data_IF_822273388302
#
_entry.id   IF_822273388302
#
_cell.length_a   1.000
_cell.length_b   1.000
_cell.length_c   1.000
_cell.angle_alpha   90.00
_cell.angle_beta   90.00
_cell.angle_gamma   90.00
#
_symmetry.space_group_name_H-M   'P 1'
#
loop_
_entity.id
_entity.type
_entity.pdbx_description
1 polymer ?
#
# COMPACT_ATOMS: atom_id res chain seq x y z
N UNK A 1 -35.67 12.54 52.63
CA UNK A 1 -36.19 12.79 50.84
C UNK A 1 -36.04 11.23 50.87
N UNK A 2 -37.62 10.77 50.61
CA UNK A 2 -37.10 9.52 49.83
C UNK A 2 -36.62 9.40 48.19
N UNK A 3 -36.68 7.66 48.06
CA UNK A 3 -36.42 7.68 47.37
C UNK A 3 -37.76 7.23 46.00
N UNK A 4 -37.61 7.99 44.64
CA UNK A 4 -38.78 8.19 44.03
C UNK A 4 -38.77 6.49 43.07
N UNK A 5 -39.82 6.02 42.45
CA UNK A 5 -40.10 5.11 41.84
C UNK A 5 -39.17 5.25 40.43
N UNK A 6 -38.10 4.65 39.92
CA UNK A 6 -37.76 4.87 38.44
C UNK A 6 -37.96 4.39 37.48
N UNK A 7 -38.20 4.81 35.88
CA UNK A 7 -38.38 3.48 34.80
C UNK A 7 -37.33 3.00 34.38
N UNK A 8 -37.87 1.54 34.41
CA UNK A 8 -36.82 0.92 33.42
C UNK A 8 -36.06 1.01 32.28
N UNK A 9 -35.59 1.84 32.04
CA UNK A 9 -34.78 2.54 30.47
C UNK A 9 -33.69 3.19 30.66
N UNK A 10 -33.30 3.96 29.76
CA UNK A 10 -32.14 4.54 29.78
C UNK A 10 -32.44 5.93 30.08
N UNK A 11 -31.49 6.10 30.54
CA UNK A 11 -31.50 7.94 31.36
C UNK A 11 -31.00 8.76 30.60
N UNK A 12 -31.75 9.31 29.90
CA UNK A 12 -31.26 10.11 28.47
C UNK A 12 -30.27 11.39 29.19
N UNK A 13 -30.87 12.07 30.08
CA UNK A 13 -29.56 13.32 30.78
C UNK A 13 -28.64 12.81 31.60
N UNK A 14 -27.17 12.66 30.77
CA UNK A 14 -25.88 12.45 30.91
C UNK A 14 -25.42 12.86 32.21
N UNK A 15 -25.84 14.01 32.91
CA UNK A 15 -25.34 14.04 34.23
C UNK A 15 -25.97 12.57 35.67
N UNK A 16 -27.50 12.62 35.40
CA UNK A 16 -28.56 12.39 36.01
C UNK A 16 -28.03 10.90 35.89
N UNK A 17 -27.49 9.75 34.59
CA UNK A 17 -26.89 8.67 34.18
C UNK A 17 -25.30 8.58 34.70
N UNK A 18 -25.11 9.47 34.72
CA UNK A 18 -23.62 9.36 35.20
C UNK A 18 -23.32 8.71 36.64
N UNK A 19 -24.15 9.72 37.28
CA UNK A 19 -24.62 9.74 39.39
C UNK A 19 -24.93 8.53 39.77
N UNK A 20 -26.37 7.97 38.64
CA UNK A 20 -27.25 6.66 38.80
C UNK A 20 -25.86 5.47 38.81
N UNK A 21 -25.13 5.41 37.07
CA UNK A 21 -23.98 5.17 37.12
C UNK A 21 -23.27 4.39 37.97
N UNK A 22 -22.68 5.85 38.91
CA UNK A 22 -21.61 5.46 39.94
C UNK A 22 -22.17 5.01 41.18
N UNK A 23 -23.93 5.13 41.34
CA UNK A 23 -24.67 4.48 42.60
C UNK A 23 -25.06 3.06 42.85
N UNK A 24 -25.61 3.11 41.50
CA UNK A 24 -25.61 1.97 41.06
C UNK A 24 -24.55 0.58 40.87
N UNK A 25 -23.08 0.78 39.89
CA UNK A 25 -22.27 0.29 40.10
C UNK A 25 -21.52 -0.19 41.73
N UNK A 26 -21.93 0.92 42.40
CA UNK A 26 -21.19 0.75 43.62
C UNK A 26 -22.07 -0.35 44.83
N UNK A 27 -23.36 -0.14 44.07
CA UNK A 27 -24.50 -1.24 44.96
C UNK A 27 -24.53 -2.65 44.64
N UNK A 28 -24.32 -2.86 43.46
CA UNK A 28 -23.88 -3.64 42.69
C UNK A 28 -22.56 -4.61 42.66
N UNK A 29 -21.72 -3.85 42.97
CA UNK A 29 -20.78 -4.56 43.75
C UNK A 29 -20.80 -4.93 45.24
N UNK A 30 -20.99 -4.49 45.98
CA UNK A 30 -21.53 -4.44 47.82
C UNK A 30 -22.41 -5.86 47.08
N UNK A 31 -23.62 -5.90 46.52
CA UNK A 31 -24.12 -6.89 46.52
C UNK A 31 -23.45 -8.44 46.08
N UNK A 32 -22.84 -8.29 45.24
CA UNK A 32 -21.55 -9.13 44.75
C UNK A 32 -20.53 -9.75 45.63
N UNK A 33 -20.34 -9.14 46.56
CA UNK A 33 -19.58 -9.12 47.53
C UNK A 33 -19.83 -9.93 48.59
N UNK A 34 -21.30 -9.22 48.77
CA UNK A 34 -21.69 -9.84 50.78
C UNK A 34 -22.46 -11.26 49.32
N UNK A 35 -22.98 -12.10 48.28
CA UNK A 35 -23.20 -13.04 48.24
C UNK A 35 -21.99 -14.34 48.27
N UNK A 36 -20.49 -13.22 47.50
CA UNK A 36 -19.67 -14.17 47.83
C UNK A 36 -19.13 -14.87 49.03
N UNK A 37 -19.41 -13.55 50.05
CA UNK A 37 -18.91 -13.85 51.48
C UNK A 37 -19.67 -15.12 51.95
N UNK A 38 -20.90 -14.94 51.79
CA UNK A 38 -22.37 -15.62 52.35
C UNK A 38 -22.60 -17.00 52.08
N UNK A 39 -21.97 -17.02 50.90
CA UNK A 39 -22.83 -18.44 50.44
C UNK A 39 -21.27 -19.39 49.88
N UNK A 40 -19.73 -18.75 50.09
CA UNK A 40 -18.40 -19.07 49.56
C UNK A 40 -18.58 -19.32 48.15
N UNK A 41 -19.28 -18.27 47.55
CA UNK A 41 -19.54 -18.52 45.85
C UNK A 41 -18.82 -17.71 45.08
N UNK A 42 -17.90 -18.50 44.31
CA UNK A 42 -17.13 -17.38 43.15
C UNK A 42 -17.80 -16.42 42.40
N UNK A 43 -17.71 -15.53 42.31
CA UNK A 43 -18.76 -14.24 41.71
C UNK A 43 -17.46 -13.37 41.09
N UNK A 44 -17.71 -12.96 39.86
CA UNK A 44 -16.89 -11.96 39.08
C UNK A 44 -18.31 -11.04 38.22
N UNK A 45 -17.91 -9.89 38.20
CA UNK A 45 -18.54 -8.72 37.72
C UNK A 45 -17.49 -7.98 36.63
N UNK A 46 -17.88 -7.45 35.72
CA UNK A 46 -17.28 -6.55 33.98
C UNK A 46 -18.47 -5.71 33.98
N UNK A 47 -17.98 -4.23 34.04
CA UNK A 47 -18.53 -3.28 33.63
C UNK A 47 -17.74 -2.27 32.86
N UNK A 48 -18.47 -2.21 31.64
CA UNK A 48 -18.07 -1.08 31.13
C UNK A 48 -18.96 0.23 30.83
N UNK A 49 -18.69 1.69 31.18
CA UNK A 49 -18.74 2.35 30.90
C UNK A 49 -19.01 2.92 29.24
N UNK A 50 -20.32 3.77 29.50
CA UNK A 50 -19.96 4.61 28.06
C UNK A 50 -19.17 5.32 27.33
N UNK A 51 -17.71 5.31 28.06
CA UNK A 51 -16.85 6.30 28.44
C UNK A 51 -15.62 5.19 27.84
N UNK A 52 -16.09 4.16 27.79
CA UNK A 52 -15.21 2.84 27.59
C UNK A 52 -14.25 2.54 28.81
N UNK A 53 -14.76 3.28 30.02
CA UNK A 53 -13.47 2.79 31.54
C UNK A 53 -14.10 1.61 31.63
N UNK A 54 -13.18 0.42 31.94
CA UNK A 54 -13.10 -0.79 32.77
C UNK A 54 -13.48 -0.68 34.73
N UNK A 55 -14.53 -1.00 34.82
CA UNK A 55 -14.58 -1.77 36.32
C UNK A 55 -15.08 -3.25 36.46
N UNK A 56 -14.28 -3.59 37.30
CA UNK A 56 -13.87 -5.17 37.30
C UNK A 56 -13.68 -5.10 38.98
N UNK A 57 -14.59 -6.99 39.34
CA UNK A 57 -14.91 -7.28 40.42
C UNK A 57 -14.76 -8.82 40.30
N UNK A 58 -13.39 -9.49 41.11
CA UNK A 58 -13.60 -11.07 41.08
C UNK A 58 -13.19 -11.13 42.33
N UNK A 59 -14.07 -12.13 43.38
CA UNK A 59 -13.62 -12.24 44.30
C UNK A 59 -12.36 -13.54 44.80
N UNK A 60 -11.98 -14.29 43.62
CA UNK A 60 -10.60 -15.03 44.06
C UNK A 60 -9.62 -14.67 42.79
N UNK A 61 -9.87 -13.72 42.65
CA UNK A 61 -9.20 -12.35 41.34
C UNK A 61 -9.71 -13.04 40.02
N UNK A 62 -9.91 -11.62 38.95
CA UNK A 62 -10.43 -11.65 37.50
C UNK A 62 -9.80 -12.72 36.92
N UNK A 63 -8.91 -12.79 36.70
CA UNK A 63 -8.34 -14.18 35.78
C UNK A 63 -8.57 -15.39 35.77
N UNK A 64 -8.85 -15.84 37.32
CA UNK A 64 -8.81 -16.93 37.85
C UNK A 64 -10.62 -17.52 37.74
N UNK A 65 -11.25 -16.71 38.33
CA UNK A 65 -12.71 -16.85 37.41
C UNK A 65 -13.08 -16.91 36.21
N UNK A 66 -12.42 -15.76 35.66
CA UNK A 66 -12.49 -16.14 34.18
C UNK A 66 -12.16 -17.20 33.78
N UNK A 67 -10.96 -18.02 33.92
CA UNK A 67 -10.03 -18.96 33.20
C UNK A 67 -11.04 -20.22 33.88
N UNK A 68 -11.79 -20.50 34.78
CA UNK A 68 -12.94 -21.29 35.52
C UNK A 68 -14.10 -21.18 35.01
N UNK A 69 -14.08 -19.85 34.30
CA UNK A 69 -15.73 -20.15 33.35
C UNK A 69 -15.58 -20.73 32.39
N UNK A 70 -14.14 -20.01 31.57
CA UNK A 70 -14.09 -20.42 30.09
C UNK A 70 -13.65 -22.54 30.41
N UNK A 71 -12.97 -23.21 31.00
CA UNK A 71 -12.80 -24.38 31.35
C UNK A 71 -14.51 -25.35 31.55
N UNK A 72 -14.99 -24.44 32.40
CA UNK A 72 -16.39 -25.13 32.48
C UNK A 72 -17.53 -24.84 31.42
N UNK A 73 -17.28 -24.23 30.64
CA UNK A 73 -17.98 -23.42 29.57
C UNK A 73 -17.57 -24.62 28.51
N UNK A 74 -15.81 -24.30 28.07
CA UNK A 74 -15.67 -25.46 27.25
C UNK A 74 -15.41 -26.56 27.38
N UNK A 75 -15.99 -27.35 28.56
CA UNK A 75 -15.85 -28.44 29.13
C UNK A 75 -17.36 -29.40 28.96
N UNK A 76 -18.36 -28.06 29.30
CA UNK A 76 -19.56 -28.75 28.99
C UNK A 76 -19.73 -28.76 27.53
N UNK A 77 -19.16 -27.90 26.97
CA UNK A 77 -19.97 -28.30 25.45
C UNK A 77 -18.75 -29.55 25.23
N UNK A 78 -18.99 -30.38 24.22
CA UNK A 78 -18.30 -31.32 23.83
C UNK A 78 -16.77 -31.13 23.73
N UNK A 79 -16.21 -32.02 24.12
CA UNK A 79 -14.54 -32.56 23.64
C UNK A 79 -14.17 -31.93 22.26
N UNK A 80 -14.71 -31.74 21.33
CA UNK A 80 -14.33 -31.60 19.94
C UNK A 80 -14.77 -30.11 19.95
N UNK A 81 -15.71 -29.31 20.32
CA UNK A 81 -16.00 -27.87 19.16
C UNK A 81 -14.93 -26.71 20.56
N UNK A 82 -14.80 -26.64 21.29
CA UNK A 82 -13.95 -25.82 21.77
C UNK A 82 -12.20 -25.68 21.92
N UNK A 83 -11.90 -27.27 21.39
CA UNK A 83 -10.17 -27.49 21.04
C UNK A 83 -10.90 -27.26 19.83
N UNK A 84 -11.21 -27.16 18.76
CA UNK A 84 -11.30 -26.76 17.84
C UNK A 84 -11.84 -25.38 17.31
N UNK A 85 -12.15 -24.62 17.61
CA UNK A 85 -12.02 -23.12 17.33
C UNK A 85 -10.86 -22.48 18.21
N UNK A 86 -10.57 -23.05 19.03
CA UNK A 86 -8.88 -22.45 19.16
C UNK A 86 -7.66 -23.14 18.52
N UNK A 87 -7.78 -24.32 18.15
CA UNK A 87 -7.35 -25.26 17.31
C UNK A 87 -6.79 -24.56 15.85
N UNK A 88 -8.39 -23.98 15.42
CA UNK A 88 -8.68 -23.42 13.93
C UNK A 88 -8.04 -22.11 14.19
N UNK A 89 -8.23 -21.80 15.33
CA UNK A 89 -7.94 -19.67 15.57
C UNK A 89 -6.14 -19.53 15.21
N UNK A 90 -5.63 -20.84 16.19
CA UNK A 90 -4.03 -21.00 16.37
C UNK A 90 -3.48 -21.52 14.95
N UNK A 91 -4.47 -22.44 14.47
CA UNK A 91 -3.75 -23.09 12.78
C UNK A 91 -4.01 -22.29 11.94
N UNK A 92 -5.23 -21.02 12.13
CA UNK A 92 -5.22 -20.40 10.86
C UNK A 92 -4.33 -18.75 11.22
N UNK A 93 -3.75 -18.97 12.50
CA UNK A 93 -3.01 -17.99 12.87
C UNK A 93 -1.07 -18.59 12.27
N UNK A 94 -1.17 -19.08 12.62
CA UNK A 94 0.04 -20.32 12.33
C UNK A 94 0.35 -20.33 10.42
N UNK A 95 -0.85 -20.92 10.05
CA UNK A 95 -0.96 -20.80 8.54
C UNK A 95 -1.16 -19.39 7.70
N UNK A 96 -1.71 -18.12 8.50
CA UNK A 96 -1.19 -16.87 8.22
C UNK A 96 0.38 -16.14 8.43
N UNK A 97 0.96 -16.46 9.44
CA UNK A 97 1.98 -16.20 10.24
C UNK A 97 3.04 -17.00 8.78
N UNK A 98 3.27 -18.37 8.87
CA UNK A 98 3.47 -19.12 7.37
C UNK A 98 3.58 -18.63 6.16
N UNK A 99 2.69 -18.12 6.18
CA UNK A 99 2.39 -17.25 4.83
C UNK A 99 3.29 -15.99 4.70
N UNK A 100 3.05 -15.04 5.75
CA UNK A 100 3.75 -13.92 6.17
C UNK A 100 5.31 -14.05 5.94
N UNK A 101 5.73 -15.00 7.03
CA UNK A 101 7.31 -15.17 6.74
C UNK A 101 7.59 -15.86 4.93
N UNK A 102 6.52 -16.51 4.64
CA UNK A 102 7.08 -16.83 3.42
C UNK A 102 7.69 -15.63 2.21
N UNK A 103 6.20 -14.66 2.06
CA UNK A 103 6.48 -13.04 1.34
C UNK A 103 7.57 -12.49 1.73
N UNK A 104 7.72 -12.42 3.14
CA UNK A 104 9.01 -11.57 3.46
C UNK A 104 10.25 -12.42 2.92
N UNK A 105 10.43 -13.39 3.22
CA UNK A 105 11.41 -14.40 2.63
C UNK A 105 11.61 -13.96 0.72
N UNK A 106 10.85 -13.89 0.42
CA UNK A 106 10.46 -14.22 -1.17
C UNK A 106 10.65 -11.93 -1.87
N UNK A 107 9.92 -11.41 -0.29
CA UNK A 107 11.02 -10.21 -0.97
C UNK A 107 12.74 -9.34 -0.75
N UNK A 108 12.93 -10.29 0.50
CA UNK A 108 14.07 -10.69 0.38
C UNK A 108 15.32 -10.79 -0.45
N UNK A 109 14.54 -12.05 -0.74
CA UNK A 109 15.63 -12.79 -2.06
C UNK A 109 15.51 -11.36 -3.51
N UNK A 110 14.28 -11.19 -3.74
CA UNK A 110 13.89 -10.19 -4.89
C UNK A 110 14.93 -8.81 -4.82
N UNK A 111 15.37 -8.68 -3.56
CA UNK A 111 15.94 -7.95 -2.86
C UNK A 111 17.75 -7.83 -3.09
N UNK A 112 17.66 -8.66 -3.16
CA UNK A 112 19.13 -9.31 -3.82
C UNK A 112 19.67 -10.04 -2.20
N UNK A 113 18.77 -10.46 -1.06
CA UNK A 113 19.32 -10.38 0.33
C UNK A 113 18.95 -12.37 0.87
N UNK A 114 20.01 -12.64 1.90
CA UNK A 114 19.99 -14.18 1.87
C UNK A 114 19.77 -15.16 0.95
N UNK A 115 20.29 -15.13 -0.16
CA UNK A 115 20.43 -16.01 -1.52
C UNK A 115 20.97 -17.03 -1.31
N UNK A 116 21.81 -16.88 -0.45
CA UNK A 116 23.33 -18.61 -0.02
C UNK A 116 22.05 -19.53 0.55
N UNK A 117 20.70 -19.18 1.20
CA UNK A 117 19.77 -20.26 1.20
C UNK A 117 18.96 -21.09 0.01
N UNK A 118 19.29 -20.26 -0.86
CA UNK A 118 18.71 -20.54 -2.30
C UNK A 118 19.28 -22.08 -3.24
N UNK A 119 18.10 -22.92 -3.50
CA UNK A 119 19.53 -23.80 -4.11
C UNK A 119 19.45 -22.72 -5.71
N UNK A 120 20.34 -23.91 -6.25
CA UNK A 120 20.83 -23.19 -7.87
C UNK A 120 19.80 -23.04 -8.70
N UNK A 121 18.45 -23.97 -8.95
CA UNK A 121 17.13 -23.94 -9.97
C UNK A 121 16.40 -22.61 -9.48
N UNK A 122 15.97 -22.56 -7.95
CA UNK A 122 15.03 -21.16 -7.65
C UNK A 122 16.23 -19.98 -7.70
N UNK A 123 17.34 -19.77 -7.61
CA UNK A 123 18.20 -18.83 -8.12
C UNK A 123 18.07 -18.58 -9.65
N UNK A 124 17.70 -19.78 -10.63
CA UNK A 124 17.72 -19.34 -12.27
C UNK A 124 16.34 -18.56 -12.56
N UNK A 125 15.40 -19.81 -11.56
CA UNK A 125 13.77 -18.80 -11.51
C UNK A 125 13.69 -17.33 -11.25
N UNK A 126 14.21 -17.21 -10.04
CA UNK A 126 14.58 -16.00 -9.49
C UNK A 126 14.91 -14.53 -10.86
N UNK A 127 16.49 -15.02 -11.31
CA UNK A 127 16.93 -14.64 -12.42
C UNK A 127 15.85 -13.97 -13.80
N UNK A 128 15.29 -15.41 -13.93
CA UNK A 128 14.30 -15.37 -15.22
C UNK A 128 12.99 -14.52 -14.92
N UNK A 129 12.55 -14.37 -13.80
CA UNK A 129 11.29 -13.68 -13.44
C UNK A 129 11.73 -12.21 -13.12
N UNK A 130 12.88 -11.90 -12.78
CA UNK A 130 13.57 -10.12 -12.93
C UNK A 130 13.73 -10.05 -13.92
N UNK A 131 14.32 -10.65 -14.86
CA UNK A 131 14.66 -10.45 -16.23
C UNK A 131 12.65 -9.93 -17.46
N UNK A 132 12.16 -10.89 -16.78
CA UNK A 132 10.79 -10.93 -17.59
C UNK A 132 10.29 -9.38 -16.91
N UNK A 133 10.46 -9.15 -15.74
CA UNK A 133 9.67 -8.07 -14.89
C UNK A 133 10.14 -6.83 -15.47
N UNK A 134 11.81 -7.02 -15.84
CA UNK A 134 12.40 -5.74 -16.32
C UNK A 134 12.37 -5.45 -17.77
N UNK A 135 12.07 -6.53 -18.48
CA UNK A 135 11.63 -6.37 -20.04
C UNK A 135 10.45 -5.77 -19.84
N UNK A 136 9.11 -6.38 -19.67
CA UNK A 136 8.21 -5.69 -19.59
C UNK A 136 8.02 -3.83 -18.65
N UNK A 137 8.49 -3.85 -17.98
CA UNK A 137 8.58 -2.42 -17.92
C UNK A 137 9.53 -1.20 -18.77
N UNK A 138 10.07 -1.85 -19.16
CA UNK A 138 11.32 -1.69 -20.49
C UNK A 138 10.06 -0.78 -21.59
N UNK A 139 9.34 -2.34 -21.94
CA UNK A 139 8.36 -2.11 -23.29
C UNK A 139 6.82 -1.02 -22.85
N UNK A 140 6.86 -1.04 -21.47
CA UNK A 140 6.00 0.35 -21.23
C UNK A 140 6.40 1.42 -21.12
N UNK A 141 7.51 1.40 -20.56
CA UNK A 141 8.03 2.98 -20.66
C UNK A 141 8.49 3.54 -22.34
N UNK A 142 8.77 2.69 -23.43
CA UNK A 142 8.50 2.74 -24.74
C UNK A 142 7.22 2.94 -25.40
N UNK A 143 6.07 2.57 -24.97
CA UNK A 143 5.35 2.66 -25.29
C UNK A 143 4.56 4.33 -24.64
N UNK A 144 4.66 4.17 -23.80
CA UNK A 144 4.81 5.93 -23.22
C UNK A 144 5.40 6.92 -23.40
N UNK A 145 6.35 6.46 -24.11
CA UNK A 145 7.20 7.50 -24.51
C UNK A 145 6.95 7.65 -26.02
N UNK A 146 6.67 6.59 -26.67
CA UNK A 146 5.89 6.60 -27.99
C UNK A 146 4.72 7.33 -28.09
N UNK A 147 3.91 7.21 -27.35
CA UNK A 147 2.81 8.00 -27.15
C UNK A 147 2.83 9.59 -27.01
N UNK A 148 3.43 9.38 -26.29
CA UNK A 148 4.02 11.29 -26.01
C UNK A 148 4.43 12.04 -27.03
N UNK A 149 5.68 10.98 -27.83
CA UNK A 149 6.46 11.59 -29.35
C UNK A 149 4.95 11.65 -30.01
N UNK A 150 3.92 11.39 -30.34
CA UNK A 150 2.81 11.21 -30.98
C UNK A 150 2.01 12.46 -30.71
N UNK A 151 2.18 12.56 -29.65
CA UNK A 151 1.23 13.50 -29.01
C UNK A 151 2.18 15.08 -29.22
N UNK A 152 3.15 15.35 -29.25
CA UNK A 152 4.25 16.33 -29.74
C UNK A 152 3.80 16.46 -31.29
N UNK A 153 3.75 15.31 -31.79
CA UNK A 153 4.15 15.75 -33.08
C UNK A 153 2.44 15.90 -33.77
N UNK A 154 1.66 15.98 -33.33
CA UNK A 154 0.14 16.53 -33.30
C UNK A 154 0.03 17.78 -32.54
N UNK A 155 0.73 18.09 -31.62
CA UNK A 155 0.79 19.86 -31.38
C UNK A 155 1.54 20.34 -32.29
N UNK A 156 3.07 19.98 -32.52
CA UNK A 156 3.37 20.79 -33.72
C UNK A 156 3.16 20.81 -35.09
N UNK A 157 1.95 19.66 -35.41
CA UNK A 157 0.94 20.27 -36.55
C UNK A 157 -0.21 20.71 -36.05
N UNK A 158 -0.83 21.10 -34.88
CA UNK A 158 -1.71 22.26 -34.92
C UNK A 158 -1.40 23.48 -35.76
N UNK A 159 -2.16 24.40 -36.71
CA UNK A 159 -1.84 25.37 -37.19
C UNK A 159 -1.58 26.68 -36.44
N UNK A 160 -1.11 26.45 -35.20
CA UNK A 160 -1.10 27.82 -34.13
C UNK A 160 0.23 28.14 -34.49
N UNK A 161 1.16 27.14 -34.73
CA UNK A 161 2.61 27.56 -35.23
C UNK A 161 3.06 27.96 -36.83
N UNK A 162 1.95 27.28 -37.45
CA UNK A 162 2.44 27.82 -39.12
C UNK A 162 2.25 28.95 -39.50
N UNK A 163 1.06 29.74 -38.51
CA UNK A 163 0.78 30.94 -38.57
C UNK A 163 1.29 32.13 -38.22
N UNK A 164 3.00 31.64 -37.33
CA UNK A 164 3.97 32.75 -36.79
C UNK A 164 4.93 32.72 -37.46
N UNK A 165 4.76 32.08 -39.08
CA UNK A 165 5.92 31.93 -39.78
C UNK A 165 5.44 32.69 -41.05
N UNK A 166 3.74 32.93 -40.91
CA UNK A 166 3.28 34.00 -41.82
C UNK A 166 3.38 35.45 -41.62
N UNK A 167 3.85 35.51 -40.88
CA UNK A 167 3.15 37.23 -40.02
C UNK A 167 4.76 37.97 -40.32
N UNK A 168 5.76 37.36 -40.57
CA UNK A 168 7.12 38.39 -41.01
C UNK A 168 7.30 37.92 -42.52
N UNK A 169 6.99 38.45 -43.99
CA UNK A 169 7.31 37.76 -44.94
C UNK A 169 8.54 38.96 -45.43
N UNK A 170 8.68 40.20 -44.39
CA UNK A 170 10.20 40.43 -44.82
C UNK A 170 11.35 40.20 -44.68
N UNK A 171 11.35 38.93 -43.70
CA UNK A 171 12.28 38.15 -43.10
C UNK A 171 12.59 36.87 -44.25
N UNK A 172 11.38 35.98 -45.02
CA UNK A 172 11.71 35.57 -45.86
C UNK A 172 12.03 36.40 -47.26
N UNK A 173 11.86 37.42 -47.39
CA UNK A 173 12.34 37.81 -48.11
C UNK A 173 13.89 38.04 -48.52
N UNK A 174 14.47 38.40 -47.63
CA UNK A 174 16.25 38.39 -47.32
C UNK A 174 16.68 37.28 -47.02
N UNK A 175 15.74 36.24 -46.72
CA UNK A 175 16.98 34.84 -46.80
C UNK A 175 16.38 34.11 -47.81
N UNK A 176 15.25 34.72 -49.16
CA UNK A 176 15.70 33.82 -50.21
C UNK A 176 16.22 34.21 -51.23
N UNK A 177 16.74 35.69 -51.08
CA UNK A 177 17.33 36.31 -52.02
C UNK A 177 18.80 35.89 -51.97
N UNK A 178 19.43 35.70 -50.83
CA UNK A 178 20.81 35.39 -49.91
C UNK A 178 21.03 33.89 -50.77
N UNK A 179 20.09 33.06 -50.61
CA UNK A 179 20.02 31.78 -50.70
C UNK A 179 20.38 31.53 -52.56
N UNK A 180 19.30 32.66 -53.36
CA UNK A 180 19.88 32.37 -54.80
C UNK A 180 21.18 33.14 -55.56
N UNK A 181 21.80 34.38 -54.67
CA UNK A 181 23.06 34.69 -54.98
C UNK A 181 24.06 33.29 -54.81
N UNK A 182 23.58 32.94 -53.64
CA UNK A 182 24.99 31.73 -53.34
C UNK A 182 24.66 30.40 -53.93
N UNK A 183 23.54 29.96 -54.74
CA UNK A 183 23.62 28.87 -55.56
C UNK A 183 24.06 29.02 -56.98
N UNK A 184 23.74 30.23 -57.03
CA UNK A 184 24.06 30.52 -58.19
C UNK A 184 25.73 30.86 -58.58
N UNK A 185 26.11 31.49 -57.72
CA UNK A 185 27.89 31.63 -57.37
C UNK A 185 28.06 30.02 -57.55
N UNK A 186 28.07 29.55 -56.86
CA UNK A 186 27.99 27.44 -56.71
C UNK A 186 27.88 26.61 -58.25
N UNK A 187 26.57 27.13 -58.79
CA UNK A 187 26.61 26.31 -60.23
C UNK A 187 27.36 27.07 -60.92
N UNK A 188 27.73 28.04 -61.28
CA UNK A 188 28.91 28.41 -62.52
C UNK A 188 30.41 28.59 -61.97
N UNK A 189 30.40 28.14 -60.70
CA UNK A 189 32.51 26.93 -60.47
C UNK A 189 32.05 25.98 -60.34
N UNK A 190 31.24 25.09 -60.70
CA UNK A 190 31.22 23.55 -60.72
C UNK A 190 31.00 23.45 -62.06
N UNK A 191 30.73 24.21 -63.18
CA UNK A 191 31.14 24.15 -64.81
C UNK A 191 32.30 24.45 -64.94
N UNK A 192 32.88 24.81 -64.46
CA UNK A 192 34.70 25.63 -64.71
C UNK A 192 35.42 24.49 -64.47
N UNK A 193 35.34 23.53 -63.72
CA UNK A 193 36.39 22.75 -62.66
C UNK A 193 36.77 20.98 -63.27
N UNK A 194 35.81 20.69 -64.19
CA UNK A 194 36.12 19.58 -64.80
C UNK A 194 37.30 19.28 -66.10
N UNK A 195 38.30 20.30 -66.28
CA UNK A 195 39.37 19.84 -67.12
C UNK A 195 40.55 20.07 -66.67
N UNK A 196 41.00 18.85 -65.13
CA UNK A 196 42.35 18.39 -64.96
C UNK A 196 42.53 17.07 -64.49
N UNK A 197 42.35 16.12 -65.16
CA UNK A 197 42.96 14.98 -64.57
C UNK A 197 44.20 14.81 -65.10
N UNK A 198 45.24 14.69 -64.00
CA UNK A 198 46.35 14.81 -64.90
C UNK A 198 47.90 14.79 -63.76
N UNK A 199 48.28 13.73 -63.57
CA UNK A 199 49.63 13.68 -62.25
C UNK A 199 49.78 13.00 -60.86
N UNK A 200 49.14 11.38 -61.31
CA UNK A 200 50.74 10.61 -61.21
C UNK A 200 51.53 10.86 -59.67
N UNK A 201 51.64 10.23 -59.17
CA UNK A 201 52.86 9.37 -58.52
C UNK A 201 53.61 10.47 -57.17
N UNK A 202 53.46 10.08 -56.19
CA UNK A 202 54.81 9.20 -55.46
C UNK A 202 54.74 8.70 -54.11
N UNK A 203 55.05 7.62 -53.61
CA UNK A 203 55.17 7.07 -52.31
C UNK A 203 57.00 6.82 -52.60
N UNK A 204 57.91 7.31 -51.98
CA UNK A 204 59.24 7.57 -52.23
C UNK A 204 59.32 5.87 -51.13
N UNK A 205 60.51 5.06 -52.14
CA UNK A 205 61.49 4.72 -52.08
C UNK A 205 61.65 3.82 -53.71
#
# INVERSE_FOLDING_TARGET
MGRGRVVLQRIENKINRQVTFSKRRNGLLKKAYELSVLCDAEVCLIIFSSRGKLFEFGSSGMTKTIERYRRCCYASRDNNDAEHDRQIGHEEYSKLKAKYESLMDSQRHLLGEDLGLLSIKELQNLEKMLEGTLSQARQRKAQMMLKQMDELKKKVRAPSLVQNLSIFPSLNCYMRNEKLQYLDYFHGIVSFGNHEKGRKNCSTL
#
